data_IF_254062145661
#
_entry.id   IF_254062145661
#
_cell.length_a   1.000
_cell.length_b   1.000
_cell.length_c   1.000
_cell.angle_alpha   90.00
_cell.angle_beta   90.00
_cell.angle_gamma   90.00
#
_symmetry.space_group_name_H-M   'P 1'
#
loop_
_entity.id
_entity.type
_entity.pdbx_description
1 polymer ?
#
# COMPACT_ATOMS: atom_id res chain seq x y z
N UNK A 1 -10.19 32.38 -11.26
CA UNK A 1 -10.43 31.80 -9.92
C UNK A 1 -9.02 31.57 -9.38
N UNK A 2 -9.64 31.47 -8.47
CA UNK A 2 -8.67 31.24 -7.68
C UNK A 2 -8.55 29.51 -7.22
N UNK A 3 -7.52 28.37 -7.35
CA UNK A 3 -7.68 27.11 -6.48
C UNK A 3 -7.08 27.10 -5.50
N UNK A 4 -8.41 26.42 -4.89
CA UNK A 4 -7.92 26.26 -3.12
C UNK A 4 -7.71 24.94 -2.68
N UNK A 5 -6.86 24.49 -1.45
CA UNK A 5 -6.48 23.11 -1.71
C UNK A 5 -7.63 22.53 -0.46
N UNK A 6 -8.17 21.51 -0.35
CA UNK A 6 -9.34 21.56 0.94
C UNK A 6 -8.72 19.64 1.22
N UNK A 7 -8.86 19.48 2.42
CA UNK A 7 -8.46 18.28 2.86
C UNK A 7 -9.49 17.80 4.09
N UNK A 8 -9.96 16.46 3.64
CA UNK A 8 -11.17 15.73 4.21
C UNK A 8 -10.41 14.06 4.84
N UNK A 9 -11.31 14.09 6.08
CA UNK A 9 -10.94 12.60 6.30
C UNK A 9 -12.74 11.62 6.00
N UNK A 10 -12.34 10.76 5.69
CA UNK A 10 -13.43 9.56 5.41
C UNK A 10 -14.11 8.56 7.07
N UNK A 11 -15.14 8.46 6.93
CA UNK A 11 -15.54 7.56 7.49
C UNK A 11 -15.03 6.34 7.54
N UNK A 12 -13.76 6.11 6.61
CA UNK A 12 -13.56 4.60 6.81
C UNK A 12 -11.68 4.85 7.82
N UNK A 13 -11.25 6.25 7.78
CA UNK A 13 -10.02 6.19 8.22
C UNK A 13 -9.38 7.22 7.23
N UNK A 14 -9.91 6.32 5.89
CA UNK A 14 -8.42 7.46 4.55
C UNK A 14 -8.74 8.82 4.57
N UNK A 15 -7.78 9.10 4.44
CA UNK A 15 -7.54 10.48 3.78
C UNK A 15 -7.62 10.87 2.58
N UNK A 16 -8.01 12.78 1.86
CA UNK A 16 -8.02 12.74 0.65
C UNK A 16 -7.41 14.55 0.53
N UNK A 17 -7.08 14.52 -0.18
CA UNK A 17 -6.78 15.87 -0.62
C UNK A 17 -7.29 16.34 -2.40
N UNK A 18 -8.28 17.49 -2.31
CA UNK A 18 -9.47 17.89 -2.92
C UNK A 18 -8.54 19.37 -3.89
N UNK A 19 -8.57 19.40 -4.96
CA UNK A 19 -7.91 20.61 -5.63
C UNK A 19 -8.82 21.70 -5.84
N UNK A 20 -9.40 22.92 -5.88
CA UNK A 20 -10.90 23.24 -6.48
C UNK A 20 -10.67 24.34 -6.22
N UNK A 21 -11.82 25.08 -7.23
CA UNK A 21 -11.87 26.66 -7.64
C UNK A 21 -13.20 27.08 -6.70
N UNK A 22 -13.87 26.06 -5.99
CA UNK A 22 -15.19 26.34 -4.93
C UNK A 22 -14.81 26.57 -4.00
N UNK A 23 -15.32 27.53 -3.24
CA UNK A 23 -14.96 27.02 -1.64
C UNK A 23 -15.94 26.22 -1.00
N UNK A 24 -14.99 25.75 0.39
CA UNK A 24 -15.48 24.79 0.91
C UNK A 24 -16.77 24.38 1.47
N UNK A 25 -17.64 25.18 1.94
CA UNK A 25 -19.17 25.61 2.11
C UNK A 25 -19.76 25.33 1.15
N UNK A 26 -19.46 24.73 -0.61
CA UNK A 26 -20.04 24.20 -1.48
C UNK A 26 -20.00 23.30 -2.22
N UNK A 27 -19.11 22.30 -1.45
CA UNK A 27 -18.54 20.94 -0.98
C UNK A 27 -19.48 20.22 -0.45
N UNK A 28 -20.44 19.16 -1.49
CA UNK A 28 -21.61 18.61 -0.62
C UNK A 28 -20.49 17.46 -0.08
N UNK A 29 -20.26 17.29 0.96
CA UNK A 29 -19.11 16.02 1.78
C UNK A 29 -20.46 14.57 1.87
N UNK A 30 -19.99 13.63 1.34
CA UNK A 30 -20.65 12.93 1.57
C UNK A 30 -20.65 11.96 3.39
N UNK A 31 -22.20 11.78 4.01
CA UNK A 31 -22.27 11.08 5.10
C UNK A 31 -20.93 10.62 6.07
N UNK A 32 -20.03 11.03 7.02
CA UNK A 32 -19.27 10.51 7.65
C UNK A 32 -17.72 10.88 7.13
N UNK A 33 -17.83 11.95 5.92
CA UNK A 33 -16.61 12.88 5.32
C UNK A 33 -16.65 14.01 6.20
N UNK A 34 -15.38 14.58 7.25
CA UNK A 34 -15.04 15.52 7.52
C UNK A 34 -14.00 16.04 7.28
N UNK A 35 -13.94 17.33 7.30
CA UNK A 35 -13.23 18.46 6.78
C UNK A 35 -11.89 18.50 7.59
N UNK A 36 -10.56 18.41 7.55
CA UNK A 36 -9.77 18.70 8.24
C UNK A 36 -8.47 19.37 7.71
N UNK A 37 -8.07 20.15 9.12
CA UNK A 37 -6.54 20.29 8.41
C UNK A 37 -5.52 19.88 7.82
N UNK A 38 -4.84 20.96 6.98
CA UNK A 38 -3.32 20.63 6.20
C UNK A 38 -2.65 19.64 7.13
N UNK A 39 -2.28 19.90 8.48
CA UNK A 39 -2.03 19.85 9.64
C UNK A 39 -1.89 18.20 10.02
N UNK A 40 -3.50 17.90 10.11
CA UNK A 40 -4.12 16.81 10.40
C UNK A 40 -4.47 15.71 9.27
N UNK A 41 -3.87 16.48 7.96
CA UNK A 41 -3.69 15.34 6.54
C UNK A 41 -2.77 14.97 6.54
N UNK A 42 -1.58 15.98 7.06
CA UNK A 42 -0.18 15.04 6.98
C UNK A 42 0.49 14.21 8.44
N UNK A 43 -0.41 14.27 8.93
CA UNK A 43 -0.48 13.54 10.24
C UNK A 43 -0.96 11.96 10.03
N UNK A 44 -2.24 12.18 9.52
CA UNK A 44 -2.75 10.72 9.29
C UNK A 44 -2.45 10.41 8.00
N UNK A 45 -1.63 10.86 7.12
CA UNK A 45 -1.25 10.54 5.80
C UNK A 45 -0.41 9.70 6.06
N UNK A 46 1.37 10.24 7.26
CA UNK A 46 2.31 9.69 7.64
C UNK A 46 2.05 8.59 8.35
N UNK A 47 0.79 8.37 9.21
CA UNK A 47 0.61 7.50 9.96
C UNK A 47 -0.02 6.01 8.83
N UNK A 48 -0.46 6.41 7.96
CA UNK A 48 -1.05 5.65 6.84
C UNK A 48 0.15 5.09 5.99
N UNK A 49 0.85 5.92 5.72
CA UNK A 49 2.69 5.26 4.86
C UNK A 49 3.12 4.40 5.74
N UNK A 50 2.98 5.06 7.29
CA UNK A 50 3.96 3.67 7.91
C UNK A 50 3.52 2.75 7.95
N UNK A 51 2.24 2.21 8.31
CA UNK A 51 1.50 1.01 8.22
C UNK A 51 1.44 0.40 7.12
N UNK A 52 1.41 1.34 5.89
CA UNK A 52 0.95 0.54 4.30
C UNK A 52 2.80 0.01 4.52
N UNK A 53 3.57 0.41 4.82
CA UNK A 53 5.33 0.34 5.00
C UNK A 53 5.69 -0.99 5.74
N UNK A 54 5.30 -1.17 6.62
CA UNK A 54 5.42 -2.08 7.38
C UNK A 54 4.47 -3.75 6.99
N UNK A 55 3.31 -3.28 6.39
CA UNK A 55 2.01 -4.35 5.69
C UNK A 55 2.94 -4.48 4.63
N UNK A 56 3.51 -3.54 3.98
CA UNK A 56 4.63 -4.20 2.67
C UNK A 56 6.08 -5.01 2.46
N UNK A 57 6.53 -4.70 4.06
CA UNK A 57 7.76 -5.38 4.34
C UNK A 57 7.00 -7.41 4.91
N UNK A 58 6.56 -7.03 5.92
CA UNK A 58 5.14 -8.17 6.62
C UNK A 58 5.44 -9.23 5.23
N UNK A 59 4.49 -8.89 3.91
CA UNK A 59 3.57 -9.42 3.00
C UNK A 59 4.86 -9.69 2.20
N UNK A 60 5.83 -9.25 1.57
CA UNK A 60 7.26 -9.82 1.12
C UNK A 60 7.60 -10.64 1.68
N UNK A 61 8.16 -10.64 2.90
CA UNK A 61 8.96 -11.55 3.75
C UNK A 61 7.90 -12.80 3.68
N UNK A 62 6.73 -12.60 4.03
CA UNK A 62 6.25 -13.91 3.72
C UNK A 62 5.89 -14.60 2.30
N UNK A 63 5.80 -13.78 1.59
CA UNK A 63 6.05 -14.15 0.14
C UNK A 63 7.06 -14.79 -0.52
N UNK A 64 8.17 -14.03 0.08
CA UNK A 64 9.74 -14.86 0.02
C UNK A 64 9.86 -16.51 0.69
N UNK A 65 9.32 -16.11 1.67
CA UNK A 65 9.24 -17.38 2.62
C UNK A 65 8.41 -18.77 1.81
N UNK A 66 7.40 -18.10 1.39
CA UNK A 66 6.34 -18.95 0.89
C UNK A 66 7.27 -19.66 -0.51
N UNK A 67 7.86 -18.47 -1.35
CA UNK A 67 8.70 -19.14 -2.58
C UNK A 67 9.60 -19.80 -2.29
N UNK A 68 10.62 -19.97 -0.77
CA UNK A 68 11.34 -20.96 -0.95
C UNK A 68 11.16 -22.25 -0.13
N UNK A 69 9.95 -22.66 0.45
CA UNK A 69 9.22 -23.55 1.31
C UNK A 69 8.68 -24.30 -0.93
N UNK A 70 8.51 -23.70 -1.55
CA UNK A 70 7.80 -24.13 -2.71
C UNK A 70 8.90 -24.96 -3.92
N UNK A 71 9.97 -23.89 -3.41
CA UNK A 71 11.41 -24.44 -4.64
C UNK A 71 11.83 -25.70 -3.63
N UNK A 72 11.88 -25.56 -2.23
CA UNK A 72 12.63 -26.88 -1.50
C UNK A 72 11.69 -28.47 -1.92
N UNK A 73 10.40 -27.82 -1.96
CA UNK A 73 9.02 -28.88 -2.06
C UNK A 73 9.07 -29.76 -3.69
N UNK A 74 9.47 -28.54 -4.52
CA UNK A 74 10.17 -29.32 -6.12
C UNK A 74 10.94 -29.77 -6.16
N UNK A 75 12.49 -29.42 -4.95
CA UNK A 75 13.51 -30.05 -5.35
C UNK A 75 13.58 -31.41 -4.94
N UNK A 76 12.94 -31.52 -3.34
CA UNK A 76 12.74 -33.08 -3.12
C UNK A 76 11.77 -33.72 -3.72
N UNK A 77 10.62 -33.05 -4.67
CA UNK A 77 9.57 -34.43 -5.40
C UNK A 77 10.99 -34.78 -6.57
N UNK A 78 11.98 -34.15 -7.51
CA UNK A 78 12.85 -34.53 -8.05
C UNK A 78 12.58 -33.38 -9.22
N UNK A 79 11.84 -32.25 -9.54
CA UNK A 79 12.28 -31.25 -10.11
C UNK A 79 13.34 -30.93 -10.38
N UNK A 80 14.23 -30.88 -11.24
CA UNK A 80 15.11 -29.82 -12.31
C UNK A 80 15.03 -28.00 -11.49
N UNK A 81 16.31 -28.23 -11.30
CA UNK A 81 16.34 -26.59 -10.10
C UNK A 81 15.84 -25.71 -11.13
N UNK A 82 16.42 -25.21 -12.51
CA UNK A 82 15.62 -24.81 -13.22
C UNK A 82 14.34 -24.58 -13.41
N UNK A 83 13.25 -25.70 -13.24
CA UNK A 83 11.93 -25.88 -13.63
C UNK A 83 11.38 -25.45 -12.23
N UNK A 84 11.81 -25.70 -10.85
CA UNK A 84 11.67 -25.65 -9.66
C UNK A 84 12.13 -24.10 -9.39
N UNK A 85 12.84 -23.32 -9.52
CA UNK A 85 13.30 -21.54 -9.73
C UNK A 85 11.60 -21.27 -10.29
N UNK A 86 11.75 -21.32 -11.67
CA UNK A 86 10.64 -20.92 -12.73
C UNK A 86 9.47 -20.95 -11.93
N UNK A 87 8.95 -22.63 -11.00
CA UNK A 87 7.31 -22.46 -10.92
C UNK A 87 7.36 -21.73 -9.29
N UNK A 88 8.45 -22.01 -8.43
CA UNK A 88 7.75 -21.35 -7.21
C UNK A 88 7.99 -20.12 -7.62
N UNK A 89 8.94 -19.45 -8.02
CA UNK A 89 9.37 -17.55 -8.31
C UNK A 89 10.08 -17.36 -7.36
N UNK A 90 10.89 -18.39 -7.02
CA UNK A 90 12.47 -18.50 -6.06
C UNK A 90 13.26 -17.74 -6.88
N UNK A 91 13.72 -16.50 -6.61
CA UNK A 91 15.08 -15.53 -7.13
C UNK A 91 16.07 -15.98 -6.15
N UNK A 92 17.18 -16.25 -6.05
CA UNK A 92 18.86 -16.49 -5.19
C UNK A 92 18.82 -14.58 -5.39
N UNK A 93 19.11 -14.16 -4.35
CA UNK A 93 20.38 -12.71 -3.74
C UNK A 93 21.15 -12.23 -4.65
N UNK A 94 21.73 -13.49 -5.66
CA UNK A 94 22.91 -13.34 -6.52
C UNK A 94 22.45 -13.46 -8.16
N UNK A 95 20.89 -13.43 -8.22
CA UNK A 95 20.08 -12.88 -9.61
C UNK A 95 19.93 -11.79 -10.34
N UNK A 96 20.22 -10.90 -9.62
CA UNK A 96 19.85 -9.69 -9.71
C UNK A 96 21.11 -8.72 -10.02
#
# INVERSE_FOLDING_TARGET
MSEHTLYYRNANGSVSRVVTSLDADDIRVQGGTVQITEAEYQEAYAEIQRVNEEGKTELATADRERHVEDYEALRAAGIPEATARRLSGYTSDGDM
#
